data_IF_353367551241
#
_entry.id   IF_353367551241
#
_cell.length_a   1.000
_cell.length_b   1.000
_cell.length_c   1.000
_cell.angle_alpha   90.00
_cell.angle_beta   90.00
_cell.angle_gamma   90.00
#
_symmetry.space_group_name_H-M   'P 1'
#
loop_
_entity.id
_entity.type
_entity.pdbx_description
1 polymer ?
#
# COMPACT_ATOMS: atom_id res chain seq x y z
N UNK A 1 -8.55 0.06 -40.84
CA UNK A 1 -9.59 1.01 -40.28
C UNK A 1 -9.54 1.28 -38.66
N UNK A 2 -8.97 2.35 -38.58
CA UNK A 2 -8.86 2.55 -36.95
C UNK A 2 -10.08 2.99 -36.21
N UNK A 3 -10.57 2.41 -35.43
CA UNK A 3 -11.26 2.74 -34.03
C UNK A 3 -11.22 2.61 -33.41
N UNK A 4 -10.17 3.28 -32.34
CA UNK A 4 -9.57 3.70 -31.18
C UNK A 4 -10.39 5.14 -30.96
N UNK A 5 -11.92 4.74 -29.98
CA UNK A 5 -12.41 5.89 -29.60
C UNK A 5 -11.92 6.32 -28.53
N UNK A 6 -11.27 7.40 -28.47
CA UNK A 6 -10.77 8.07 -26.93
C UNK A 6 -12.33 8.34 -26.34
N UNK A 7 -12.46 7.50 -25.42
CA UNK A 7 -13.39 8.12 -24.18
C UNK A 7 -12.75 8.66 -22.89
N UNK A 8 -12.63 9.77 -23.02
CA UNK A 8 -12.72 10.90 -22.09
C UNK A 8 -13.71 10.52 -20.93
N UNK A 9 -13.10 10.20 -20.01
CA UNK A 9 -14.13 9.55 -19.09
C UNK A 9 -14.02 10.89 -17.64
N UNK A 10 -14.93 11.48 -18.10
CA UNK A 10 -15.38 12.61 -17.38
C UNK A 10 -16.10 11.78 -15.83
N UNK A 11 -15.04 11.59 -15.06
CA UNK A 11 -15.69 11.13 -13.57
C UNK A 11 -15.58 12.12 -12.81
N UNK A 12 -16.89 13.03 -12.94
CA UNK A 12 -17.84 13.58 -12.10
C UNK A 12 -18.39 12.96 -10.42
N UNK A 13 -17.66 13.30 -9.57
CA UNK A 13 -17.49 12.41 -8.22
C UNK A 13 -18.95 13.78 -7.64
N UNK A 14 -20.11 13.12 -7.35
CA UNK A 14 -20.91 14.14 -6.76
C UNK A 14 -20.61 13.52 -4.84
N UNK A 15 -19.58 13.86 -4.35
CA UNK A 15 -19.41 14.02 -2.99
C UNK A 15 -20.38 14.36 -2.21
N UNK A 16 -21.53 13.89 -1.41
CA UNK A 16 -22.41 13.56 -0.52
C UNK A 16 -21.74 13.76 1.49
N UNK A 17 -21.20 14.90 1.30
CA UNK A 17 -20.88 14.67 2.27
C UNK A 17 -22.01 13.86 3.85
N UNK A 18 -21.96 12.91 3.90
CA UNK A 18 -22.97 12.33 4.80
C UNK A 18 -22.91 12.82 6.24
N UNK A 19 -23.84 13.28 6.92
CA UNK A 19 -23.66 14.06 7.85
C UNK A 19 -23.07 13.34 8.68
N UNK A 20 -21.89 14.05 9.24
CA UNK A 20 -21.13 13.41 10.11
C UNK A 20 -21.86 13.04 11.98
N UNK A 21 -22.51 12.04 12.05
CA UNK A 21 -22.49 10.87 12.64
C UNK A 21 -22.53 11.58 14.26
N UNK A 22 -23.70 11.50 14.87
CA UNK A 22 -23.69 11.49 16.43
C UNK A 22 -22.80 10.64 17.19
N UNK A 23 -22.42 11.71 18.33
CA UNK A 23 -21.37 11.25 19.53
C UNK A 23 -21.04 10.36 19.72
N UNK A 24 -22.17 9.54 19.94
CA UNK A 24 -22.15 8.09 20.26
C UNK A 24 -21.57 7.03 19.30
N UNK A 25 -21.59 7.51 18.00
CA UNK A 25 -21.16 6.32 16.89
C UNK A 25 -19.73 7.06 16.52
N UNK A 26 -19.24 8.13 17.30
CA UNK A 26 -17.89 8.71 17.32
C UNK A 26 -16.83 7.65 18.24
N UNK A 27 -17.10 6.56 18.74
CA UNK A 27 -16.39 5.90 19.37
C UNK A 27 -15.80 4.80 18.49
N UNK A 28 -17.09 4.60 17.48
CA UNK A 28 -17.21 3.62 16.51
C UNK A 28 -16.40 3.96 14.97
N UNK A 29 -15.22 3.78 14.65
CA UNK A 29 -15.20 4.71 13.46
C UNK A 29 -15.84 4.91 12.33
N UNK A 30 -15.19 6.28 12.19
CA UNK A 30 -15.84 6.48 10.53
C UNK A 30 -15.26 5.84 9.80
N UNK A 31 -15.89 4.76 9.16
CA UNK A 31 -15.77 4.07 7.84
C UNK A 31 -16.19 4.96 6.80
N UNK A 32 -15.56 5.84 5.87
CA UNK A 32 -16.44 5.98 5.02
C UNK A 32 -15.97 4.94 3.95
N UNK A 33 -16.57 3.28 4.33
CA UNK A 33 -15.89 2.15 3.38
C UNK A 33 -17.06 2.54 2.11
N UNK A 34 -16.12 2.58 1.27
CA UNK A 34 -15.96 2.79 -0.32
C UNK A 34 -16.57 1.43 -0.50
N UNK A 35 -16.20 0.09 -0.53
CA UNK A 35 -16.52 -0.94 -0.62
C UNK A 35 -16.99 -1.86 0.63
N UNK A 36 -18.49 -2.30 0.42
CA UNK A 36 -19.41 -3.02 1.41
C UNK A 36 -20.19 -4.39 0.54
N UNK A 37 -19.97 -5.19 0.87
CA UNK A 37 -20.59 -6.58 0.17
C UNK A 37 -22.01 -7.22 1.37
N UNK A 38 -22.90 -7.26 0.62
CA UNK A 38 -23.51 -8.09 1.69
C UNK A 38 -23.30 -9.61 1.72
N UNK A 39 -23.98 -10.01 2.89
CA UNK A 39 -24.27 -11.57 2.91
C UNK A 39 -25.64 -11.75 3.77
N UNK A 40 -26.52 -12.81 3.28
CA UNK A 40 -27.45 -13.09 3.83
C UNK A 40 -27.03 -14.54 4.38
N UNK A 41 -27.77 -14.58 5.77
CA UNK A 41 -27.89 -15.82 6.27
C UNK A 41 -28.84 -15.70 7.79
N UNK A 42 -29.03 -16.74 8.12
CA UNK A 42 -29.73 -16.80 9.49
C UNK A 42 -28.79 -17.36 10.54
N UNK A 43 -27.67 -17.85 9.92
CA UNK A 43 -26.36 -18.66 10.73
C UNK A 43 -25.40 -17.17 11.42
N UNK A 44 -25.50 -17.46 13.18
CA UNK A 44 -25.28 -16.59 13.67
C UNK A 44 -23.44 -16.47 13.75
N UNK A 45 -22.93 -15.21 13.35
CA UNK A 45 -21.16 -15.38 13.60
C UNK A 45 -20.52 -15.39 14.95
N UNK A 46 -19.80 -16.53 15.46
CA UNK A 46 -18.65 -16.28 15.92
C UNK A 46 -17.62 -16.18 15.59
N UNK A 47 -17.05 -14.84 15.86
CA UNK A 47 -16.07 -14.37 14.99
C UNK A 47 -14.64 -15.64 15.62
N UNK A 48 -14.66 -15.94 16.75
CA UNK A 48 -12.93 -16.91 16.87
C UNK A 48 -13.17 -18.24 16.17
N UNK A 49 -14.46 -18.40 16.15
CA UNK A 49 -15.17 -19.93 15.23
C UNK A 49 -14.65 -19.65 13.53
N UNK A 50 -14.44 -18.23 13.22
CA UNK A 50 -14.15 -18.01 12.23
C UNK A 50 -12.74 -17.42 11.72
N UNK A 51 -12.55 -17.05 12.45
CA UNK A 51 -11.13 -16.88 12.64
C UNK A 51 -10.04 -18.32 12.42
N UNK A 52 -10.45 -19.10 13.41
CA UNK A 52 -10.12 -20.43 13.31
C UNK A 52 -10.89 -21.38 12.19
N UNK A 53 -11.51 -21.14 11.56
CA UNK A 53 -12.05 -21.45 10.02
C UNK A 53 -11.05 -20.70 8.81
N UNK A 54 -10.47 -19.97 8.99
CA UNK A 54 -9.42 -18.95 7.89
C UNK A 54 -8.43 -19.59 8.02
N UNK A 55 -7.87 -19.95 9.36
CA UNK A 55 -6.67 -20.69 9.69
C UNK A 55 -5.45 -19.37 9.17
N UNK A 56 -5.96 -18.30 9.70
CA UNK A 56 -4.82 -17.33 8.69
C UNK A 56 -3.99 -16.97 10.64
N UNK A 57 -2.86 -16.90 10.97
CA UNK A 57 -2.37 -16.16 12.17
C UNK A 57 -2.39 -15.09 12.40
N UNK A 58 -2.35 -14.39 10.73
CA UNK A 58 -1.91 -13.08 11.02
C UNK A 58 -3.26 -11.88 11.32
N UNK A 59 -4.15 -12.54 11.35
CA UNK A 59 -5.33 -11.72 11.71
C UNK A 59 -5.90 -11.52 12.88
N UNK A 60 -5.98 -10.51 13.08
CA UNK A 60 -6.01 -9.98 14.47
C UNK A 60 -7.27 -9.22 14.61
N UNK A 61 -7.87 -9.17 16.06
CA UNK A 61 -9.07 -8.83 16.25
C UNK A 61 -8.81 -7.23 16.97
N UNK A 62 -9.20 -6.17 16.09
CA UNK A 62 -8.81 -5.04 17.20
C UNK A 62 -9.68 -3.98 18.12
N UNK A 63 -11.29 -4.59 17.25
CA UNK A 63 -12.51 -4.06 18.33
C UNK A 63 -13.89 -4.97 18.18
N UNK A 64 -14.40 -4.79 18.90
CA UNK A 64 -16.01 -5.43 18.86
C UNK A 64 -17.07 -4.47 19.76
N UNK A 65 -18.03 -4.15 19.08
CA UNK A 65 -19.02 -2.94 19.38
C UNK A 65 -20.52 -3.49 19.10
N UNK A 66 -21.30 -2.78 19.96
CA UNK A 66 -22.32 -3.55 19.79
C UNK A 66 -23.57 -2.14 19.73
N UNK A 67 -24.64 -1.79 19.07
CA UNK A 67 -25.23 -0.99 18.77
C UNK A 67 -26.58 -1.79 19.71
N UNK A 68 -28.01 -1.17 18.84
CA UNK A 68 -29.46 -1.98 19.83
C UNK A 68 -29.70 -2.81 18.42
N UNK A 69 -29.21 -1.90 17.21
CA UNK A 69 -29.82 -2.98 16.10
C UNK A 69 -28.55 -3.73 15.12
N UNK A 70 -27.34 -3.53 15.96
CA UNK A 70 -26.72 -4.31 15.13
C UNK A 70 -25.30 -4.46 15.70
N UNK A 71 -24.40 -5.21 15.63
CA UNK A 71 -22.94 -6.07 15.84
C UNK A 71 -21.64 -5.80 15.12
N UNK A 72 -20.95 -5.67 15.43
CA UNK A 72 -19.82 -5.41 14.46
C UNK A 72 -18.20 -5.54 15.01
N UNK A 73 -17.34 -6.39 14.44
CA UNK A 73 -16.07 -6.59 14.25
C UNK A 73 -14.97 -5.90 13.34
N UNK A 74 -14.43 -5.08 14.27
CA UNK A 74 -13.17 -4.71 13.34
C UNK A 74 -11.41 -5.40 13.47
N UNK A 75 -10.85 -5.86 12.55
CA UNK A 75 -10.14 -6.08 13.00
C UNK A 75 -9.15 -6.15 11.40
N UNK A 76 -7.35 -6.60 11.53
CA UNK A 76 -6.41 -6.20 10.49
C UNK A 76 -5.45 -7.82 10.08
N UNK A 77 -4.37 -7.37 9.14
CA UNK A 77 -3.93 -8.61 9.44
C UNK A 77 -2.74 -8.12 10.12
N UNK A 78 -2.18 -8.58 10.51
CA UNK A 78 -0.96 -8.08 11.69
C UNK A 78 0.32 -8.07 10.58
N UNK A 79 0.99 -7.02 10.19
CA UNK A 79 2.43 -6.31 9.38
C UNK A 79 2.21 -6.35 7.97
N UNK A 80 1.13 -6.50 7.70
CA UNK A 80 0.63 -6.69 6.37
C UNK A 80 -0.74 -4.90 5.74
N UNK A 81 -1.22 -5.20 6.53
CA UNK A 81 -2.86 -4.43 6.41
C UNK A 81 -2.22 -3.20 6.97
N UNK A 82 -3.02 -1.66 6.07
CA UNK A 82 -2.78 -0.03 6.62
C UNK A 82 -3.91 0.06 7.35
N UNK A 83 -5.22 -0.49 6.49
CA UNK A 83 -6.29 -0.10 7.21
C UNK A 83 -7.10 -1.41 7.95
N UNK A 84 -8.18 -0.86 8.38
CA UNK A 84 -9.04 -2.26 8.78
C UNK A 84 -10.04 -2.53 7.87
N UNK A 85 -10.51 -4.16 8.34
CA UNK A 85 -11.51 -4.85 7.95
C UNK A 85 -12.66 -4.73 8.80
N UNK A 86 -13.88 -4.45 8.73
CA UNK A 86 -15.31 -4.44 9.11
C UNK A 86 -16.04 -5.66 8.65
N UNK A 87 -16.59 -6.51 9.84
CA UNK A 87 -17.93 -7.21 9.84
C UNK A 87 -19.14 -6.35 10.25
N UNK A 88 -20.16 -6.42 9.86
CA UNK A 88 -21.25 -5.66 10.33
C UNK A 88 -22.37 -6.55 10.26
N UNK A 89 -22.78 -7.07 11.46
CA UNK A 89 -24.10 -7.86 11.38
C UNK A 89 -25.66 -6.70 11.40
N UNK A 90 -26.56 -6.78 10.36
CA UNK A 90 -27.33 -5.77 10.88
C UNK A 90 -28.92 -6.61 11.22
N UNK A 91 -29.72 -6.21 11.64
CA UNK A 91 -30.88 -6.73 12.14
C UNK A 91 -31.53 -7.00 10.98
N UNK A 92 -31.84 -8.83 10.91
CA UNK A 92 -32.44 -8.92 9.36
C UNK A 92 -31.98 -10.66 9.10
N UNK A 93 -31.17 -10.78 9.87
CA UNK A 93 -29.91 -12.09 8.84
C UNK A 93 -29.24 -11.48 8.15
N UNK A 94 -28.75 -10.09 7.85
CA UNK A 94 -27.43 -9.32 6.71
C UNK A 94 -26.39 -9.34 7.59
N UNK A 95 -25.12 -9.40 6.91
CA UNK A 95 -23.65 -8.85 7.23
C UNK A 95 -23.57 -8.22 6.24
N UNK A 96 -22.55 -7.24 6.42
CA UNK A 96 -21.95 -6.56 5.67
C UNK A 96 -20.61 -6.18 6.29
N UNK A 97 -19.75 -7.04 4.99
CA UNK A 97 -18.40 -7.26 4.85
C UNK A 97 -17.59 -5.62 4.08
N UNK A 98 -16.88 -5.23 5.23
CA UNK A 98 -16.42 -3.76 4.14
C UNK A 98 -14.80 -3.46 4.54
N UNK A 99 -14.04 -2.98 3.92
CA UNK A 99 -12.80 -2.23 3.89
C UNK A 99 -12.77 -1.36 3.86
N UNK A 100 -12.06 -1.02 4.76
CA UNK A 100 -11.57 1.15 4.75
C UNK A 100 -10.62 1.36 3.23
N UNK A 101 -10.87 2.79 3.86
CA UNK A 101 -10.53 2.92 2.30
C UNK A 101 -9.00 3.48 2.52
N UNK A 102 -7.81 3.62 1.29
CA UNK A 102 -7.21 3.76 0.94
C UNK A 102 -6.21 2.34 1.69
N UNK A 103 -6.90 1.06 1.81
CA UNK A 103 -6.79 -0.11 2.08
C UNK A 103 -5.10 -0.83 0.97
N UNK A 104 -4.19 -1.58 1.54
CA UNK A 104 -3.36 -1.36 0.99
C UNK A 104 -3.23 -2.72 -0.42
N UNK A 105 -2.63 -3.01 -1.35
CA UNK A 105 -3.17 -3.58 -2.67
C UNK A 105 -2.70 -5.24 -1.93
N UNK A 106 -2.61 -5.29 -1.16
CA UNK A 106 -2.49 -7.21 -0.35
C UNK A 106 -3.87 -7.32 0.61
N UNK A 107 -4.54 -6.49 1.09
CA UNK A 107 -5.59 -6.44 1.30
C UNK A 107 -6.40 -6.16 0.16
N UNK A 108 -6.46 -5.41 -0.47
CA UNK A 108 -7.70 -5.25 -1.56
C UNK A 108 -7.70 -6.66 -2.12
N UNK A 109 -6.98 -7.47 -2.53
CA UNK A 109 -6.71 -8.78 -3.14
C UNK A 109 -7.05 -9.53 -2.16
N UNK A 110 -7.46 -9.44 -1.21
CA UNK A 110 -7.58 -10.90 0.40
C UNK A 110 -9.34 -10.34 0.63
N UNK A 111 -9.65 -9.18 -0.04
CA UNK A 111 -10.81 -9.05 0.47
C UNK A 111 -11.88 -10.03 -0.28
N UNK A 112 -11.82 -10.34 -1.45
CA UNK A 112 -13.32 -11.20 -2.28
C UNK A 112 -12.51 -12.48 -1.23
N UNK A 113 -11.50 -12.79 -1.37
CA UNK A 113 -11.46 -14.22 -0.56
C UNK A 113 -12.15 -14.38 1.12
N UNK A 114 -12.00 -13.15 1.75
CA UNK A 114 -12.65 -13.08 2.89
C UNK A 114 -14.11 -13.34 2.94
N UNK A 115 -14.71 -12.33 1.95
CA UNK A 115 -16.15 -12.30 1.56
C UNK A 115 -16.92 -14.16 1.34
N UNK A 116 -15.98 -14.20 0.16
CA UNK A 116 -16.22 -15.94 0.09
C UNK A 116 -16.21 -17.09 1.28
N UNK A 117 -15.22 -16.57 2.18
CA UNK A 117 -14.80 -17.20 3.43
C UNK A 117 -15.70 -17.71 4.46
N UNK A 118 -16.17 -16.06 4.57
CA UNK A 118 -17.69 -15.86 5.07
C UNK A 118 -18.99 -16.18 5.31
N UNK A 119 -19.00 -16.13 3.52
CA UNK A 119 -20.34 -16.60 3.42
C UNK A 119 -20.55 -17.87 3.34
N UNK A 120 -18.91 -18.96 2.95
CA UNK A 120 -19.60 -20.31 2.95
C UNK A 120 -19.69 -20.44 4.31
N UNK A 121 -18.78 -19.58 5.42
CA UNK A 121 -18.86 -20.43 6.88
C UNK A 121 -20.33 -20.32 7.75
N UNK A 122 -21.05 -19.18 7.19
CA UNK A 122 -22.37 -18.63 7.44
C UNK A 122 -23.41 -19.51 6.72
N UNK A 123 -22.81 -20.34 5.43
CA UNK A 123 -23.86 -20.31 4.46
C UNK A 123 -24.93 -19.63 4.36
N UNK A 124 -24.10 -18.94 3.84
CA UNK A 124 -25.07 -17.60 3.02
C UNK A 124 -24.89 -17.04 1.22
N UNK A 125 -25.90 -16.55 1.11
CA UNK A 125 -25.81 -15.67 0.14
C UNK A 125 -25.26 -14.59 -0.36
N UNK A 126 -24.06 -14.14 -0.90
CA UNK A 126 -23.51 -13.12 -1.32
C UNK A 126 -24.43 -12.32 -2.39
N UNK A 127 -25.09 -10.84 -1.83
CA UNK A 127 -25.53 -10.20 -2.67
C UNK A 127 -24.80 -9.17 -3.86
N UNK A 128 -24.34 -9.76 -4.82
CA UNK A 128 -23.80 -8.71 -5.86
C UNK A 128 -24.73 -7.31 -6.16
N UNK A 129 -26.05 -7.06 -6.00
CA UNK A 129 -26.90 -6.29 -6.45
C UNK A 129 -26.21 -5.00 -6.99
N UNK A 130 -25.21 -4.56 -5.55
CA UNK A 130 -24.58 -3.19 -5.53
C UNK A 130 -23.14 -3.49 -5.63
N UNK A 131 -22.76 -4.52 -6.54
CA UNK A 131 -20.97 -4.37 -7.23
C UNK A 131 -21.31 -4.77 -8.81
N UNK A 132 -21.19 -4.01 -9.48
CA UNK A 132 -21.45 -4.11 -11.13
C UNK A 132 -20.49 -4.67 -11.69
N UNK A 133 -19.58 -5.25 -10.66
CA UNK A 133 -18.28 -5.80 -11.53
C UNK A 133 -17.85 -6.86 -10.54
N UNK A 134 -17.33 -8.26 -11.03
CA UNK A 134 -16.30 -9.20 -10.50
C UNK A 134 -14.93 -8.78 -9.60
N UNK A 135 -15.01 -9.12 -8.90
CA UNK A 135 -13.37 -8.62 -7.92
C UNK A 135 -12.49 -9.04 -8.30
N UNK A 136 -12.16 -8.43 -9.45
CA UNK A 136 -11.13 -9.11 -10.45
C UNK A 136 -9.56 -7.94 -10.34
N UNK A 137 -8.35 -7.81 -10.90
CA UNK A 137 -7.70 -6.95 -10.94
C UNK A 137 -8.01 -5.53 -11.21
N UNK A 138 -8.50 -5.51 -12.56
CA UNK A 138 -9.49 -4.19 -12.43
C UNK A 138 -10.12 -3.51 -11.36
N UNK A 139 -11.55 -4.55 -10.84
CA UNK A 139 -11.62 -3.86 -9.73
C UNK A 139 -10.81 -3.47 -8.54
N UNK A 140 -9.28 -3.56 -8.14
CA UNK A 140 -8.39 -3.59 -7.47
C UNK A 140 -7.88 -2.18 -8.09
N UNK A 141 -7.57 -1.71 -9.06
CA UNK A 141 -6.99 -0.53 -10.23
C UNK A 141 -8.23 0.62 -9.87
N UNK A 142 -9.22 0.59 -10.23
CA UNK A 142 -10.61 0.97 -10.19
C UNK A 142 -11.30 1.74 -8.93
N UNK A 143 -10.71 0.98 -7.68
CA UNK A 143 -11.09 1.22 -6.12
C UNK A 143 -9.79 1.94 -5.87
N UNK A 144 -9.15 1.90 -5.92
CA UNK A 144 -7.44 2.69 -6.06
C UNK A 144 -7.70 3.97 -6.36
N UNK A 145 -8.20 4.24 -7.93
CA UNK A 145 -8.47 5.53 -8.69
C UNK A 145 -9.43 6.34 -7.70
N UNK A 146 -10.61 5.32 -7.26
CA UNK A 146 -11.31 6.26 -6.58
C UNK A 146 -11.12 6.95 -5.14
N UNK A 147 -10.77 6.08 -4.64
CA UNK A 147 -10.37 6.38 -3.44
C UNK A 147 -9.43 7.59 -3.55
N UNK A 148 -8.47 7.64 -4.24
CA UNK A 148 -7.40 8.65 -4.36
C UNK A 148 -8.35 9.71 -4.81
N UNK A 149 -9.31 9.84 -6.10
CA UNK A 149 -10.16 10.86 -6.39
C UNK A 149 -10.83 11.39 -5.77
N UNK A 150 -11.60 10.64 -4.44
CA UNK A 150 -12.35 10.93 -3.40
C UNK A 150 -11.27 11.73 -2.04
N UNK A 151 -9.92 11.50 -2.30
CA UNK A 151 -8.87 12.08 -1.08
C UNK A 151 -8.93 13.07 -1.61
N UNK A 152 -8.59 13.22 -3.09
CA UNK A 152 -8.29 14.99 -3.75
C UNK A 152 -9.64 15.80 -3.00
N UNK A 153 -10.56 15.27 -3.50
CA UNK A 153 -11.98 16.14 -3.69
C UNK A 153 -12.27 16.34 -2.18
N UNK A 154 -12.07 15.55 -1.34
CA UNK A 154 -11.92 16.09 0.35
C UNK A 154 -10.94 17.09 0.20
N UNK A 155 -9.96 16.85 0.39
CA UNK A 155 -8.61 17.84 0.34
C UNK A 155 -8.44 19.14 -0.41
N UNK A 156 -9.71 19.10 -1.12
CA UNK A 156 -10.10 20.53 -1.79
C UNK A 156 -10.99 20.89 -0.84
N UNK A 157 -11.89 20.87 -0.11
CA UNK A 157 -12.79 21.43 0.45
C UNK A 157 -12.65 21.14 2.15
N UNK A 158 -12.09 20.18 2.39
CA UNK A 158 -11.40 20.10 3.71
C UNK A 158 -10.20 20.20 4.23
N UNK A 159 -9.66 20.85 5.35
CA UNK A 159 -8.14 20.81 6.24
C UNK A 159 -7.68 18.94 6.06
N UNK A 160 -8.69 18.26 6.18
CA UNK A 160 -8.30 16.95 6.62
C UNK A 160 -8.78 16.05 5.84
N UNK A 161 -8.76 14.63 5.82
CA UNK A 161 -9.02 13.97 5.57
C UNK A 161 -8.63 12.59 6.58
N UNK A 162 -9.63 11.86 7.10
CA UNK A 162 -9.57 11.17 8.32
C UNK A 162 -9.86 9.68 7.67
N UNK A 163 -8.46 8.56 8.53
CA UNK A 163 -8.42 7.15 8.52
C UNK A 163 -8.26 6.31 9.77
N UNK A 164 -8.87 5.61 9.38
CA UNK A 164 -8.90 4.49 10.47
C UNK A 164 -7.91 3.71 10.34
N UNK A 165 -6.76 3.43 11.08
CA UNK A 165 -5.84 2.48 11.44
C UNK A 165 -5.67 1.52 12.25
N UNK A 166 -4.93 0.36 11.83
CA UNK A 166 -4.93 -0.85 12.91
C UNK A 166 -4.53 0.03 14.76
N UNK A 167 -4.52 -1.00 15.19
CA UNK A 167 -4.55 -0.70 16.76
C UNK A 167 -5.64 0.57 17.18
N UNK A 168 -6.37 0.15 17.24
CA UNK A 168 -7.43 1.61 17.58
C UNK A 168 -7.41 3.32 17.18
N UNK A 169 -6.29 2.99 16.31
CA UNK A 169 -5.65 4.65 15.96
C UNK A 169 -6.42 5.29 14.73
N UNK A 170 -6.82 6.40 14.98
CA UNK A 170 -7.53 7.61 14.17
C UNK A 170 -6.39 8.25 13.78
N UNK A 171 -5.99 8.31 12.37
CA UNK A 171 -4.81 9.24 11.76
C UNK A 171 -6.14 10.38 10.90
N UNK A 172 -5.15 10.93 10.32
CA UNK A 172 -5.32 12.26 9.16
C UNK A 172 -4.55 12.58 8.19
N UNK A 173 -4.49 12.85 7.14
CA UNK A 173 -4.09 13.82 5.94
C UNK A 173 -4.19 14.94 5.74
N UNK A 174 -3.44 15.86 5.49
CA UNK A 174 -3.61 16.86 5.02
C UNK A 174 -2.75 17.45 3.87
N UNK A 175 -3.03 18.24 3.17
CA UNK A 175 -2.03 18.88 1.89
C UNK A 175 -0.62 19.52 2.70
N UNK A 176 -0.46 19.88 4.06
CA UNK A 176 0.70 19.95 4.55
C UNK A 176 1.58 18.50 5.18
N UNK A 177 0.93 17.64 5.17
CA UNK A 177 1.60 16.18 5.58
C UNK A 177 1.93 15.80 4.54
N UNK A 178 1.26 15.36 3.06
CA UNK A 178 2.18 15.62 1.87
C UNK A 178 2.68 16.34 1.48
N UNK A 179 3.15 17.48 1.80
CA UNK A 179 4.00 18.75 1.23
C UNK A 179 5.63 17.79 1.42
N UNK A 180 5.97 17.52 2.58
CA UNK A 180 7.03 16.69 2.48
C UNK A 180 7.49 15.69 1.80
N UNK A 181 6.97 15.17 1.47
CA UNK A 181 7.35 13.70 0.29
C UNK A 181 6.79 14.84 -1.47
N UNK A 182 6.41 16.01 -1.59
CA UNK A 182 6.31 16.35 -2.67
C UNK A 182 4.86 15.98 -3.27
N UNK A 183 4.08 15.35 -2.50
CA UNK A 183 2.69 15.04 -3.35
C UNK A 183 2.14 16.15 -2.88
N UNK A 184 1.29 16.73 -4.23
CA UNK A 184 -0.17 17.47 -3.83
C UNK A 184 -1.52 17.04 -4.55
N UNK A 185 -2.41 17.65 -4.54
CA UNK A 185 -3.86 17.40 -5.27
C UNK A 185 -3.55 17.27 -7.15
N UNK A 186 -2.55 18.07 -7.51
CA UNK A 186 -1.74 17.76 -9.16
C UNK A 186 -1.33 16.30 -9.45
N UNK A 187 -0.51 15.43 -8.05
CA UNK A 187 0.04 14.40 -8.61
C UNK A 187 -0.91 13.32 -9.07
N UNK A 188 -0.34 12.22 -9.67
CA UNK A 188 -0.84 11.35 -10.13
C UNK A 188 -1.31 10.31 -9.27
N UNK A 189 -2.49 9.67 -9.69
CA UNK A 189 -3.25 8.58 -8.48
C UNK A 189 -2.24 7.28 -7.87
N UNK A 190 -1.31 6.55 -8.81
CA UNK A 190 -0.36 5.81 -8.36
C UNK A 190 0.70 6.21 -7.59
N UNK A 191 1.24 7.60 -7.38
CA UNK A 191 2.09 8.29 -6.61
C UNK A 191 1.37 8.69 -5.27
N UNK A 192 -0.30 9.52 -5.61
CA UNK A 192 -0.51 9.85 -4.31
C UNK A 192 -0.83 8.25 -3.10
N UNK A 193 -1.62 7.59 -3.87
CA UNK A 193 -1.55 6.18 -3.17
C UNK A 193 -0.39 5.16 -2.77
N UNK A 194 0.67 5.39 -3.81
CA UNK A 194 2.41 5.12 -3.07
C UNK A 194 2.39 5.62 -2.01
N UNK A 195 2.83 7.06 -1.48
CA UNK A 195 3.02 8.03 -0.27
C UNK A 195 2.12 7.52 0.92
N UNK A 196 0.86 7.54 0.36
CA UNK A 196 -0.11 7.18 1.08
C UNK A 196 0.07 5.82 2.13
N UNK A 197 0.27 4.74 1.41
CA UNK A 197 0.52 3.40 1.51
C UNK A 197 2.19 3.55 2.77
N UNK A 198 3.22 4.29 2.20
CA UNK A 198 4.67 4.57 3.05
C UNK A 198 3.87 4.93 4.32
N UNK A 199 3.15 6.03 4.10
CA UNK A 199 2.72 6.92 5.58
C UNK A 199 1.74 6.01 6.15
N UNK A 200 0.98 5.54 6.04
CA UNK A 200 0.16 4.46 6.81
C UNK A 200 0.92 3.21 7.42
N UNK A 201 1.80 2.57 6.40
CA UNK A 201 2.76 1.22 6.79
C UNK A 201 3.87 1.68 7.93
N UNK A 202 4.30 3.38 8.03
CA UNK A 202 5.50 2.98 8.50
C UNK A 202 4.78 4.16 9.97
N UNK A 203 3.54 4.15 10.24
CA UNK A 203 2.77 5.42 11.52
C UNK A 203 3.20 6.77 11.16
N UNK A 204 3.83 7.15 10.28
CA UNK A 204 4.21 8.24 9.94
C UNK A 204 2.92 9.52 10.02
N UNK A 205 1.67 8.87 9.58
CA UNK A 205 0.22 10.15 9.79
C UNK A 205 0.29 10.81 11.29
N UNK A 206 -0.19 12.01 11.44
CA UNK A 206 -0.58 12.37 12.77
C UNK A 206 -1.78 11.89 13.01
N UNK A 207 -2.14 11.53 14.61
CA UNK A 207 -2.88 11.13 15.13
C UNK A 207 -3.79 12.20 15.51
N UNK A 208 -5.29 11.81 15.69
CA UNK A 208 -5.69 12.65 16.83
C UNK A 208 -5.58 11.90 18.29
N UNK A 209 -5.41 13.07 18.80
CA UNK A 209 -5.37 13.13 20.39
C UNK A 209 -6.68 12.92 20.98
N UNK A 210 -7.15 14.14 20.61
CA UNK A 210 -8.71 14.54 20.78
C UNK A 210 -9.72 14.74 19.81
N UNK A 211 -11.04 14.42 19.97
CA UNK A 211 -12.38 14.34 18.77
C UNK A 211 -12.62 15.17 18.77
N UNK A 212 -12.19 16.21 20.11
CA UNK A 212 -13.04 17.32 19.82
C UNK A 212 -12.47 18.36 18.91
N UNK A 213 -11.35 18.06 18.18
CA UNK A 213 -10.38 18.84 17.27
C UNK A 213 -10.94 18.40 15.95
N UNK A 214 -12.16 17.78 15.99
CA UNK A 214 -12.60 17.76 14.32
C UNK A 214 -13.64 18.58 13.96
N UNK A 215 -13.36 19.57 13.42
CA UNK A 215 -13.80 21.02 13.18
C UNK A 215 -14.21 20.06 11.56
N UNK A 216 -15.37 19.55 11.34
CA UNK A 216 -15.70 19.44 10.32
C UNK A 216 -17.08 19.99 9.78
N UNK A 217 -17.16 20.84 8.91
CA UNK A 217 -18.32 21.73 8.31
C UNK A 217 -19.44 20.85 8.21
N UNK A 218 -20.31 21.22 8.74
CA UNK A 218 -21.67 20.71 8.72
C UNK A 218 -22.23 21.44 7.21
N UNK A 219 -22.01 20.85 6.02
CA UNK A 219 -22.86 21.05 4.86
C UNK A 219 -22.91 19.73 4.47
N UNK A 220 -24.33 19.77 4.02
CA UNK A 220 -25.05 19.22 3.49
C UNK A 220 -25.40 19.54 1.27
N UNK A 221 -24.16 20.40 1.24
CA UNK A 221 -24.17 20.75 -0.01
C UNK A 221 -23.22 19.62 -1.19
N UNK A 222 -23.83 19.07 -2.23
CA UNK A 222 -23.20 18.32 -3.23
C UNK A 222 -21.82 19.23 -3.82
N UNK A 223 -20.91 19.11 -3.44
CA UNK A 223 -19.81 19.79 -4.59
C UNK A 223 -19.30 19.07 -5.59
N UNK A 224 -19.33 18.86 -6.37
CA UNK A 224 -18.68 19.01 -7.82
C UNK A 224 -17.36 18.93 -7.85
N UNK A 225 -16.16 18.10 -7.66
CA UNK A 225 -14.87 18.52 -7.87
C UNK A 225 -14.43 17.64 -9.82
N UNK A 226 -13.91 18.35 -10.08
CA UNK A 226 -13.39 17.81 -11.54
C UNK A 226 -11.43 17.84 -11.21
N UNK A 227 -11.22 16.11 -11.79
CA UNK A 227 -9.40 16.19 -10.72
C UNK A 227 -9.42 15.63 -12.43
N UNK A 228 -8.17 16.54 -12.91
CA UNK A 228 -7.62 16.03 -13.65
C UNK A 228 -7.16 14.39 -13.61
N UNK A 229 -7.63 14.00 -15.15
CA UNK A 229 -6.37 12.87 -15.23
C UNK A 229 -5.50 13.05 -15.93
N UNK A 230 -4.19 12.47 -15.83
CA UNK A 230 -3.05 12.40 -15.82
C UNK A 230 -2.23 11.23 -16.90
N UNK A 231 -1.73 11.32 -17.95
CA UNK A 231 -1.43 10.69 -18.99
C UNK A 231 -0.11 9.75 -18.50
N UNK A 232 -0.11 8.41 -18.05
CA UNK A 232 1.66 7.51 -17.95
C UNK A 232 2.27 7.84 -19.18
N UNK A 233 3.37 8.54 -18.98
CA UNK A 233 4.59 8.34 -19.78
C UNK A 233 5.56 7.87 -19.42
N UNK A 234 6.10 7.31 -18.59
CA UNK A 234 6.57 5.85 -17.91
C UNK A 234 6.16 5.08 -16.58
N UNK A 235 6.48 3.51 -16.70
CA UNK A 235 6.15 3.01 -15.56
C UNK A 235 6.69 2.01 -15.19
N UNK A 236 7.09 1.81 -13.41
CA UNK A 236 8.43 1.28 -12.61
C UNK A 236 7.39 -0.05 -12.55
N UNK A 237 8.64 -0.85 -12.54
CA UNK A 237 7.57 -2.55 -12.23
C UNK A 237 8.30 -3.09 -10.81
N UNK A 238 7.12 -2.70 -9.81
CA UNK A 238 7.32 -3.44 -8.91
C UNK A 238 7.23 -4.39 -8.29
N UNK A 239 7.62 -5.42 -7.17
CA UNK A 239 7.14 -6.69 -6.87
C UNK A 239 6.12 -6.47 -5.26
N UNK A 240 5.41 -7.19 -4.92
CA UNK A 240 4.81 -7.72 -3.55
C UNK A 240 5.50 -8.46 -2.80
N UNK A 241 5.17 -8.58 -1.93
CA UNK A 241 5.81 -9.64 -0.64
C UNK A 241 5.61 -10.58 -0.68
N UNK A 242 4.23 -11.21 -2.06
CA UNK A 242 3.80 -12.19 -2.57
C UNK A 242 4.11 -12.96 -3.73
N UNK A 243 5.15 -12.16 -4.18
CA UNK A 243 5.20 -11.92 -5.21
C UNK A 243 4.67 -11.98 -6.86
N UNK A 244 3.23 -10.87 -6.65
CA UNK A 244 2.82 -10.28 -7.57
C UNK A 244 3.09 -9.16 -7.98
N UNK A 245 3.20 -8.53 -9.33
CA UNK A 245 3.25 -7.33 -9.55
C UNK A 245 2.57 -6.07 -9.57
N UNK A 246 3.22 -5.43 -9.41
CA UNK A 246 2.65 -4.06 -9.57
C UNK A 246 3.35 -2.89 -10.19
N UNK A 247 2.85 -2.27 -10.66
CA UNK A 247 3.09 -1.09 -11.50
C UNK A 247 3.16 0.53 -10.87
N UNK A 248 4.23 1.22 -10.46
CA UNK A 248 4.17 2.52 -10.39
C UNK A 248 4.51 3.45 -11.45
N UNK A 249 3.39 4.42 -11.95
CA UNK A 249 3.25 5.25 -12.95
C UNK A 249 3.80 7.04 -12.88
N UNK A 250 4.19 7.22 -13.96
CA UNK A 250 4.45 8.86 -13.38
C UNK A 250 3.75 9.32 -14.53
N UNK A 251 3.25 10.24 -14.40
CA UNK A 251 3.09 11.40 -15.35
C UNK A 251 4.01 12.56 -16.01
N UNK A 252 3.67 13.34 -16.92
CA UNK A 252 4.45 14.52 -17.39
C UNK A 252 4.95 15.55 -15.80
N UNK A 253 3.80 15.46 -15.25
CA UNK A 253 3.39 16.51 -14.30
C UNK A 253 4.53 15.94 -12.81
N UNK A 254 4.24 14.62 -12.48
CA UNK A 254 4.83 14.00 -11.41
C UNK A 254 6.55 14.10 -12.09
N UNK A 255 6.72 13.99 -13.31
CA UNK A 255 8.74 14.11 -13.33
C UNK A 255 9.01 15.64 -13.70
N UNK A 256 8.06 16.64 -13.79
CA UNK A 256 8.71 18.13 -13.73
C UNK A 256 8.69 18.61 -12.62
N UNK A 257 7.55 17.84 -11.33
CA UNK A 257 7.42 18.21 -10.34
C UNK A 257 8.61 17.80 -9.20
N UNK A 258 8.96 16.58 -9.37
CA UNK A 258 10.18 15.63 -9.03
C UNK A 258 11.88 16.61 -9.55
N UNK A 259 11.97 16.76 -10.70
CA UNK A 259 12.86 17.38 -11.17
C UNK A 259 13.15 18.96 -10.26
N UNK A 260 11.76 19.64 -10.27
CA UNK A 260 11.76 21.11 -9.50
C UNK A 260 12.45 20.91 -8.00
N UNK A 261 11.86 19.48 -7.15
CA UNK A 261 12.11 19.72 -6.42
C UNK A 261 13.62 18.99 -5.92
N UNK A 262 14.08 18.29 -6.64
CA UNK A 262 15.59 17.99 -7.22
C UNK A 262 16.67 19.34 -7.31
N UNK A 263 16.00 20.41 -8.07
CA UNK A 263 17.07 21.56 -8.09
C UNK A 263 16.63 22.31 -6.35
N UNK A 264 15.42 22.49 -5.63
CA UNK A 264 15.41 23.08 -4.55
C UNK A 264 15.86 22.36 -3.57
N UNK A 265 16.30 20.86 -4.16
CA UNK A 265 17.27 20.18 -2.51
C UNK A 265 18.42 20.34 -2.99
N UNK A 266 18.94 20.95 -3.91
CA UNK A 266 20.20 21.35 -4.24
C UNK A 266 20.83 23.14 -3.83
N UNK A 267 19.69 23.47 -3.69
CA UNK A 267 19.84 24.87 -3.15
C UNK A 267 19.71 25.00 -1.20
N UNK A 268 19.61 23.48 -1.25
CA UNK A 268 19.56 23.39 0.64
C UNK A 268 18.70 23.28 0.97
N UNK A 269 17.35 23.60 -0.04
CA UNK A 269 16.00 23.18 1.09
C UNK A 269 16.22 21.41 1.15
N UNK A 270 15.24 20.75 2.83
CA UNK A 270 14.95 19.75 2.92
C UNK A 270 14.07 18.98 2.20
N UNK A 271 14.35 18.01 1.50
CA UNK A 271 13.49 16.46 1.21
C UNK A 271 13.29 15.41 1.92
N UNK A 272 12.74 14.77 1.89
CA UNK A 272 12.16 13.30 2.56
C UNK A 272 13.08 12.34 1.56
N UNK A 273 14.07 11.35 2.37
CA UNK A 273 14.43 10.52 1.58
C UNK A 273 14.15 9.80 0.13
N UNK A 274 13.04 9.18 0.88
CA UNK A 274 11.93 8.83 -0.66
C UNK A 274 11.66 9.36 -1.65
N UNK A 275 11.36 10.68 -1.65
CA UNK A 275 10.94 11.57 -2.64
C UNK A 275 12.38 11.57 -3.61
N UNK A 276 13.67 11.55 -2.33
CA UNK A 276 15.03 11.68 -3.77
C UNK A 276 14.97 10.01 -4.28
N UNK A 277 14.92 9.42 -3.57
CA UNK A 277 14.62 7.66 -4.17
C UNK A 277 14.02 8.35 -5.51
N UNK A 278 12.65 8.45 -5.31
CA UNK A 278 11.88 8.82 -6.60
C UNK A 278 12.60 9.64 -7.72
N UNK A 279 13.02 10.59 -7.77
CA UNK A 279 13.98 11.14 -8.50
C UNK A 279 15.32 10.48 -9.10
N UNK A 280 15.93 9.40 -8.21
CA UNK A 280 17.26 8.37 -8.45
C UNK A 280 16.45 7.40 -9.79
N UNK A 281 15.34 7.17 -9.13
CA UNK A 281 14.45 6.13 -10.45
C UNK A 281 14.18 6.95 -11.32
N UNK A 282 13.44 8.26 -11.61
CA UNK A 282 13.58 8.36 -12.72
C UNK A 282 14.69 8.76 -13.86
N UNK A 283 16.69 8.74 -13.14
CA UNK A 283 17.33 8.55 -13.48
C UNK A 283 17.70 7.45 -13.86
N UNK A 284 17.33 6.23 -13.21
CA UNK A 284 17.41 4.73 -13.78
C UNK A 284 16.83 4.79 -14.32
N UNK A 285 15.48 4.74 -14.58
CA UNK A 285 14.92 3.98 -15.21
C UNK A 285 14.52 4.95 -16.86
N UNK A 286 14.94 6.13 -16.87
CA UNK A 286 15.11 7.29 -17.96
C UNK A 286 13.28 7.52 -18.36
N UNK A 287 12.89 7.96 -17.06
CA UNK A 287 11.52 8.19 -17.25
C UNK A 287 10.95 10.01 -17.43
N UNK A 288 11.13 10.28 -18.54
CA UNK A 288 10.91 11.83 -18.85
C UNK A 288 12.20 11.98 -19.61
N UNK A 289 13.21 11.64 -18.91
CA UNK A 289 14.40 12.51 -18.93
C UNK A 289 15.68 11.54 -19.27
N UNK A 290 16.84 11.11 -19.53
CA UNK A 290 17.80 10.30 -20.17
C UNK A 290 17.98 9.42 -19.06
N UNK A 291 18.55 8.41 -19.42
CA UNK A 291 19.12 7.52 -18.41
C UNK A 291 20.40 7.86 -18.31
N UNK A 292 20.43 7.67 -16.32
CA UNK A 292 21.78 8.09 -15.63
C UNK A 292 21.81 7.38 -14.72
N UNK A 293 22.87 5.96 -14.75
CA UNK A 293 23.29 5.66 -13.45
C UNK A 293 24.05 5.89 -12.66
N UNK A 294 25.12 7.10 -13.04
CA UNK A 294 25.87 7.76 -11.68
C UNK A 294 25.03 9.20 -11.02
N UNK A 295 24.15 9.79 -11.86
CA UNK A 295 23.17 10.44 -11.05
C UNK A 295 22.31 9.55 -10.43
N UNK A 296 21.31 8.83 -10.57
CA UNK A 296 20.76 7.50 -9.75
C UNK A 296 21.25 6.81 -8.87
N UNK A 297 22.74 6.82 -8.71
CA UNK A 297 23.48 6.39 -7.40
C UNK A 297 23.57 7.40 -6.41
N UNK A 298 23.61 8.85 -7.26
CA UNK A 298 24.00 9.66 -6.19
C UNK A 298 22.78 10.25 -5.55
N UNK A 299 21.58 10.26 -6.14
CA UNK A 299 20.23 10.52 -5.18
C UNK A 299 20.04 9.61 -4.57
N UNK A 300 20.15 7.82 -4.79
CA UNK A 300 20.03 7.07 -3.95
C UNK A 300 20.98 6.90 -2.73
N UNK A 301 21.95 7.46 -2.73
CA UNK A 301 22.81 7.75 -1.54
C UNK A 301 22.29 8.87 -0.68
N UNK A 302 22.14 9.68 -1.60
CA UNK A 302 21.30 11.44 -1.00
C UNK A 302 19.81 10.70 -0.42
N UNK A 303 19.00 9.88 -0.74
CA UNK A 303 17.81 9.28 -0.08
C UNK A 303 18.10 8.44 0.70
N UNK A 304 19.45 7.36 0.98
CA UNK A 304 19.47 6.98 2.31
C UNK A 304 20.04 7.80 3.82
N UNK A 305 20.84 8.87 3.30
CA UNK A 305 20.82 9.91 3.69
C UNK A 305 20.43 11.06 4.87
N UNK A 306 19.35 11.14 4.27
CA UNK A 306 18.22 11.72 4.48
C UNK A 306 17.09 10.70 4.91
N UNK A 307 17.50 9.38 5.25
CA UNK A 307 16.54 8.38 6.54
C UNK A 307 15.61 7.29 5.30
N UNK A 308 15.82 7.42 4.31
CA UNK A 308 15.15 6.30 3.52
C UNK A 308 16.01 5.03 3.65
N UNK A 309 15.66 3.77 4.26
CA UNK A 309 16.37 2.90 4.91
C UNK A 309 15.61 1.41 3.65
N UNK A 310 14.83 1.59 2.97
CA UNK A 310 13.99 0.39 2.37
C UNK A 310 14.33 0.36 1.17
N UNK A 311 13.92 1.64 0.43
CA UNK A 311 13.95 1.47 -1.17
C UNK A 311 15.21 2.21 -1.48
N UNK A 312 15.60 3.20 -0.76
CA UNK A 312 17.24 3.93 -1.31
C UNK A 312 18.12 2.69 -1.55
N UNK A 313 18.31 2.08 -0.72
CA UNK A 313 19.16 0.79 -0.73
C UNK A 313 19.50 -0.71 -1.22
N UNK A 314 18.17 -0.29 -1.21
CA UNK A 314 17.41 -1.78 -2.14
C UNK A 314 17.95 -1.70 -3.52
N UNK A 315 17.46 0.12 -4.12
CA UNK A 315 17.48 0.30 -5.60
C UNK A 315 19.29 0.26 -5.56
N UNK A 316 19.53 0.73 -5.08
CA UNK A 316 21.06 0.68 -5.14
C UNK A 316 22.05 -0.27 -5.47
N UNK A 317 21.55 -0.99 -4.50
CA UNK A 317 21.63 -2.62 -4.68
C UNK A 317 21.41 -3.26 -5.92
N UNK A 318 20.68 -2.97 -6.08
CA UNK A 318 20.21 -3.38 -8.19
C UNK A 318 20.39 -3.09 -8.94
N UNK A 319 20.81 -1.86 -8.77
CA UNK A 319 21.32 -1.04 -10.07
C UNK A 319 23.20 -1.20 -9.82
N UNK A 320 23.86 -1.63 -8.42
CA UNK A 320 25.25 -2.10 -8.83
C UNK A 320 25.23 -3.75 -9.29
N UNK A 321 24.06 -4.52 -8.94
CA UNK A 321 24.06 -5.68 -9.20
C UNK A 321 23.81 -6.22 -10.82
N UNK A 322 23.22 -5.10 -11.73
CA UNK A 322 22.47 -5.29 -12.94
C UNK A 322 23.23 -4.13 -13.43
N UNK A 323 23.64 -3.40 -13.37
CA UNK A 323 24.39 -1.96 -14.11
C UNK A 323 23.23 -1.56 -14.72
N UNK A 324 23.66 -0.26 -15.14
CA UNK A 324 22.40 0.86 -15.54
C UNK A 324 23.33 1.81 -16.28
N UNK A 325 23.21 2.31 -18.02
CA UNK A 325 23.80 3.17 -18.45
C UNK A 325 25.59 2.91 -18.30
N UNK A 326 25.95 3.84 -17.78
CA UNK A 326 27.67 3.82 -17.74
C UNK A 326 28.29 2.78 -16.85
N UNK A 327 27.14 2.59 -15.46
CA UNK A 327 27.61 1.72 -14.42
C UNK A 327 27.58 0.23 -14.73
N UNK A 328 28.62 -0.16 -14.83
CA UNK A 328 29.23 -1.54 -14.61
C UNK A 328 28.56 -2.68 -13.74
N UNK A 329 28.31 -3.87 -13.56
CA UNK A 329 27.74 -4.34 -12.30
C UNK A 329 29.35 -4.99 -11.59
N UNK A 330 28.69 -4.59 -10.42
CA UNK A 330 29.82 -4.87 -9.40
C UNK A 330 28.95 -5.40 -7.88
N UNK A 331 29.02 -7.00 -7.74
CA UNK A 331 28.27 -7.27 -6.97
C UNK A 331 28.68 -7.35 -5.50
N UNK A 332 30.34 -6.89 -5.43
CA UNK A 332 30.71 -6.56 -3.99
C UNK A 332 29.92 -5.08 -3.39
N UNK A 333 29.73 -3.84 -4.69
CA UNK A 333 29.10 -2.69 -3.97
C UNK A 333 27.57 -3.13 -3.88
N UNK A 334 27.22 -4.13 -4.69
CA UNK A 334 25.89 -4.46 -4.43
C UNK A 334 25.28 -5.15 -2.90
N UNK A 335 26.22 -6.17 -2.59
CA UNK A 335 26.19 -6.19 -1.10
C UNK A 335 26.15 -5.46 -0.09
N UNK A 336 27.52 -4.73 -0.86
CA UNK A 336 27.50 -3.08 0.43
C UNK A 336 26.25 -2.39 0.47
N UNK A 337 25.64 -2.43 -0.37
CA UNK A 337 24.02 -1.06 -0.77
C UNK A 337 23.20 -2.35 -0.01
N UNK A 338 23.05 -3.57 -0.24
CA UNK A 338 21.66 -4.49 0.58
C UNK A 338 21.93 -4.77 1.87
N UNK A 339 23.12 -4.15 2.83
CA UNK A 339 23.29 -4.12 3.95
C UNK A 339 23.13 -3.26 4.49
N UNK A 340 22.29 -2.19 4.20
CA UNK A 340 22.33 -1.05 4.55
C UNK A 340 20.86 -0.65 4.42
N UNK A 341 19.87 -1.75 3.79
CA UNK A 341 18.53 -2.10 3.59
C UNK A 341 17.83 -2.27 4.71
N UNK A 342 16.52 -2.38 5.27
CA UNK A 342 15.38 -2.97 6.08
C UNK A 342 14.68 -3.75 4.79
N UNK A 343 14.42 -3.99 3.95
CA UNK A 343 13.75 -4.28 3.25
C UNK A 343 13.81 -6.05 2.85
N UNK A 344 12.42 -6.56 3.27
CA UNK A 344 12.96 -8.27 2.99
C UNK A 344 13.38 -9.12 1.67
N UNK A 345 13.45 -8.04 0.76
CA UNK A 345 14.01 -8.41 -0.74
C UNK A 345 15.60 -8.60 -0.92
N UNK A 346 16.29 -7.22 0.09
CA UNK A 346 17.35 -7.05 0.47
C UNK A 346 17.88 -8.19 1.13
N UNK A 347 16.98 -8.58 2.39
CA UNK A 347 17.52 -10.11 2.78
C UNK A 347 17.72 -10.99 2.09
N UNK A 348 16.60 -11.31 1.46
CA UNK A 348 17.06 -12.09 0.47
C UNK A 348 17.92 -11.96 -0.25
N UNK A 349 18.23 -10.81 -0.85
CA UNK A 349 19.47 -10.62 -2.08
C UNK A 349 20.62 -11.08 -1.08
N UNK A 350 20.72 -10.68 0.33
CA UNK A 350 22.21 -10.95 0.90
C UNK A 350 21.86 -12.75 1.23
N UNK A 351 20.99 -13.03 1.09
CA UNK A 351 21.08 -14.98 1.25
C UNK A 351 21.94 -15.25 0.13
N UNK A 352 21.42 -14.62 -0.63
CA UNK A 352 21.64 -14.88 -2.63
C UNK A 352 23.60 -15.16 -2.30
N UNK A 353 23.69 -13.58 -1.76
CA UNK A 353 24.93 -12.79 -2.11
C UNK A 353 26.34 -13.95 -1.19
N UNK A 354 25.83 -14.51 0.26
CA UNK A 354 26.84 -15.57 1.02
C UNK A 354 26.59 -16.59 0.06
N UNK A 355 25.50 -17.41 -0.64
CA UNK A 355 25.10 -18.61 -1.06
C UNK A 355 26.22 -18.45 -2.43
N UNK A 356 26.30 -17.81 -3.06
CA UNK A 356 26.80 -17.49 -4.15
C UNK A 356 28.52 -16.96 -3.95
N UNK A 357 28.85 -16.26 -2.74
CA UNK A 357 30.19 -15.80 -2.46
C UNK A 357 30.49 -14.44 -3.47
N UNK A 358 29.48 -13.47 -3.74
CA UNK A 358 29.35 -12.37 -4.03
C UNK A 358 31.20 -11.25 -3.38
N UNK A 359 31.59 -11.68 -2.18
CA UNK A 359 32.66 -10.73 -1.57
C UNK A 359 33.86 -11.52 -1.29
N UNK A 360 33.53 -12.95 -2.17
CA UNK A 360 34.74 -13.91 -2.05
C UNK A 360 34.29 -15.29 -2.02
N UNK A 361 34.29 -15.33 -1.12
CA UNK A 361 33.92 -16.97 -0.17
C UNK A 361 32.13 -16.73 0.03
N UNK A 362 31.96 -18.20 -0.20
CA UNK A 362 30.55 -18.93 0.08
C UNK A 362 30.28 -19.05 1.41
N UNK A 363 29.00 -18.48 2.13
CA UNK A 363 28.87 -19.38 3.19
C UNK A 363 27.34 -19.41 3.65
N UNK A 364 27.31 -20.35 3.38
CA UNK A 364 26.29 -21.78 3.46
C UNK A 364 25.12 -21.10 4.40
N UNK A 365 26.10 -21.08 5.97
CA UNK A 365 25.05 -20.54 7.35
C UNK A 365 24.37 -19.12 7.64
N UNK A 366 25.51 -18.64 7.03
CA UNK A 366 25.13 -16.73 6.85
C UNK A 366 24.15 -16.71 6.14
N UNK A 367 23.87 -17.40 4.61
CA UNK A 367 22.96 -17.59 3.18
C UNK A 367 21.69 -18.07 4.08
N UNK A 368 21.47 -19.30 4.80
CA UNK A 368 20.35 -19.65 5.47
C UNK A 368 19.86 -18.87 6.58
N UNK A 369 20.47 -18.08 7.12
CA UNK A 369 20.36 -16.49 8.27
C UNK A 369 19.70 -16.04 7.51
N UNK A 370 19.92 -15.20 6.32
CA UNK A 370 18.97 -14.15 6.00
C UNK A 370 17.85 -14.76 4.95
N UNK A 371 17.92 -15.64 4.55
CA UNK A 371 16.77 -16.43 3.59
C UNK A 371 15.80 -16.62 4.90
N UNK A 372 15.92 -16.96 6.04
CA UNK A 372 15.06 -17.48 7.35
C UNK A 372 14.33 -15.89 8.01
N UNK A 373 15.44 -14.81 7.73
CA UNK A 373 14.82 -13.51 7.79
C UNK A 373 13.58 -12.72 7.19
N UNK A 374 14.43 -12.96 5.89
CA UNK A 374 13.71 -12.82 4.92
C UNK A 374 12.06 -12.75 4.47
N UNK A 375 12.28 -14.32 5.22
CA UNK A 375 11.32 -15.41 5.07
C UNK A 375 9.56 -15.11 5.77
N UNK A 376 10.66 -15.14 6.98
CA UNK A 376 9.99 -14.27 8.96
C UNK A 376 9.47 -13.16 8.34
N UNK A 377 9.79 -12.05 7.61
CA UNK A 377 9.28 -10.97 6.87
C UNK A 377 8.35 -10.98 5.87
N UNK A 378 7.63 -11.81 5.23
CA UNK A 378 6.83 -12.55 4.22
C UNK A 378 7.60 -12.73 2.49
N UNK A 379 8.56 -12.55 2.46
CA UNK A 379 9.55 -12.47 1.24
C UNK A 379 9.09 -13.82 0.49
N UNK A 380 8.25 -14.45 -0.56
CA UNK A 380 8.10 -15.27 -0.95
C UNK A 380 9.16 -16.40 -1.57
N UNK A 381 9.87 -15.59 -2.50
CA UNK A 381 10.72 -16.24 -2.69
C UNK A 381 12.01 -17.00 -1.90
N UNK A 382 12.28 -15.95 -0.50
CA UNK A 382 12.83 -16.75 0.85
C UNK A 382 12.40 -17.90 1.19
N UNK A 383 10.89 -17.86 1.17
CA UNK A 383 9.47 -18.93 1.52
C UNK A 383 9.84 -20.25 0.75
N UNK A 384 10.02 -19.93 -0.38
CA UNK A 384 10.35 -20.69 -1.18
C UNK A 384 11.45 -21.55 -1.10
N UNK A 385 12.42 -20.66 -1.37
CA UNK A 385 13.69 -21.75 -0.96
C UNK A 385 13.99 -22.38 0.79
N UNK A 386 13.75 -21.58 1.69
CA UNK A 386 13.93 -22.64 2.69
C UNK A 386 12.86 -23.91 2.11
N UNK A 387 12.07 -24.18 2.01
CA UNK A 387 11.16 -25.52 1.56
C UNK A 387 11.35 -26.13 0.55
N UNK A 388 12.50 -25.77 -0.01
CA UNK A 388 13.14 -26.81 -1.09
C UNK A 388 14.70 -27.03 -0.21
N UNK A 389 15.27 -26.89 0.56
CA UNK A 389 16.07 -26.81 1.26
C UNK A 389 15.60 -27.89 2.59
N UNK A 390 14.59 -27.77 2.79
CA UNK A 390 13.88 -28.49 3.69
C UNK A 390 13.49 -29.91 3.28
N UNK A 391 13.64 -29.83 1.92
CA UNK A 391 12.81 -31.23 1.26
C UNK A 391 13.99 -32.02 1.25
N UNK A 392 15.06 -31.36 0.74
CA UNK A 392 16.45 -31.98 -0.17
C UNK A 392 16.81 -32.59 1.33
N UNK A 393 16.92 -32.29 2.31
CA UNK A 393 17.31 -32.66 3.83
C UNK A 393 16.66 -34.12 4.03
N UNK A 394 15.59 -34.24 3.39
CA UNK A 394 14.60 -35.35 4.17
C UNK A 394 14.97 -36.62 3.51
N UNK A 395 15.61 -36.08 2.04
CA UNK A 395 15.39 -36.92 0.92
C UNK A 395 17.12 -37.82 0.61
N UNK A 396 17.76 -37.27 1.87
CA UNK A 396 19.37 -37.89 2.01
C UNK A 396 19.41 -38.72 3.61
N UNK A 397 18.31 -38.69 4.13
CA UNK A 397 18.28 -39.36 4.87
C UNK A 397 17.36 -40.87 4.90
N UNK A 398 17.50 -41.42 4.00
CA UNK A 398 16.82 -42.59 3.28
C UNK A 398 17.51 -44.12 3.00
#
# INVERSE_FOLDING_TARGET
MNLCGNKTFNTRFDIKLKRVLNPLLQKHYICNMNTAILIHTRQPLVFDDFLSYLEIPSLVLDFVGETPDSLYWYFHRKGISTTLFAINYHSQGTYEVCIDNLASYEDLKFFPYLVDSLAKFLQGEIDFENIYEELDENWIEETIADEVAYLKATLTILPKYFLAQPVDELAYVSLETLRPFGVNLHSSTPRIYGYMQYLMRHHLLPCLNDWDEMDIPESDEEIEVDIPQHEAIGRVKSWQLDGSETYETYSQEDVEHLLALASEYKEGKPLHGVVLNDIGTLHQEGIGIPVNGEEAIHWFKEAHKQGDKLYAPTNLGDLYRKGYGTVKPCLKKAFEAYQLSIDPYAHYRLGQAYEEGWTGTQDMKLSMKWYKQAAEEGHHLAIKRLKHSSASSKAGNC
#
